data_IF_864640153414
#
_entry.id   IF_864640153414
#
_cell.length_a   1.000
_cell.length_b   1.000
_cell.length_c   1.000
_cell.angle_alpha   90.00
_cell.angle_beta   90.00
_cell.angle_gamma   90.00
#
_symmetry.space_group_name_H-M   'P 1'
#
loop_
_entity.id
_entity.type
_entity.pdbx_description
1 polymer ?
#
# COMPACT_ATOMS: atom_id res chain seq x y z
N UNK A 1 -3.77 30.86 7.80
CA UNK A 1 -2.82 30.15 8.62
C UNK A 1 -1.23 30.49 7.77
N UNK A 2 -0.68 31.10 9.18
CA UNK A 2 1.00 31.13 8.19
C UNK A 2 1.55 30.17 8.65
N UNK A 3 2.34 29.21 7.76
CA UNK A 3 3.17 28.19 7.37
C UNK A 3 4.30 28.48 7.57
N UNK A 4 5.26 28.18 8.70
CA UNK A 4 6.88 28.39 8.25
C UNK A 4 7.56 27.59 8.08
N UNK A 5 7.84 26.95 7.15
CA UNK A 5 8.68 25.96 6.45
C UNK A 5 10.45 25.79 6.38
N UNK A 6 10.92 25.17 6.48
CA UNK A 6 12.46 25.26 6.64
C UNK A 6 12.99 24.43 5.28
N UNK A 7 13.38 25.33 4.07
CA UNK A 7 13.98 24.17 2.63
C UNK A 7 15.23 24.57 2.61
N UNK A 8 15.91 23.37 2.09
CA UNK A 8 16.87 24.02 1.23
C UNK A 8 17.31 24.09 -0.24
N UNK A 9 15.88 24.05 -0.70
CA UNK A 9 15.43 24.29 -1.80
C UNK A 9 15.66 25.66 -2.88
N UNK A 10 16.75 26.27 -4.04
CA UNK A 10 16.66 27.18 -4.77
C UNK A 10 15.66 27.79 -4.55
N UNK A 11 15.50 29.46 -3.96
CA UNK A 11 13.86 30.17 -3.98
C UNK A 11 14.58 31.10 -5.33
N UNK A 12 15.93 31.06 -5.69
CA UNK A 12 16.43 32.24 -6.70
C UNK A 12 16.97 31.65 -7.77
N UNK A 13 17.27 31.59 -9.06
CA UNK A 13 18.44 31.12 -10.07
C UNK A 13 18.07 29.93 -10.91
N UNK A 14 18.43 29.29 -12.21
CA UNK A 14 17.70 28.30 -12.86
C UNK A 14 17.27 26.79 -11.74
N UNK A 15 16.22 26.57 -12.06
CA UNK A 15 15.84 25.34 -10.95
C UNK A 15 15.10 26.19 -9.91
N UNK A 16 14.80 27.48 -9.39
CA UNK A 16 13.95 28.06 -8.62
C UNK A 16 12.65 27.45 -8.22
N UNK A 17 12.68 27.13 -7.32
CA UNK A 17 11.23 26.52 -6.45
C UNK A 17 10.20 27.61 -5.86
N UNK A 18 8.89 27.92 -6.38
CA UNK A 18 7.99 29.27 -5.22
C UNK A 18 7.72 28.69 -4.03
N UNK A 19 7.40 29.69 -3.75
CA UNK A 19 6.65 29.16 -2.14
C UNK A 19 5.68 28.65 -1.96
N UNK A 20 4.51 28.64 -3.18
CA UNK A 20 3.69 27.68 -3.44
C UNK A 20 3.67 26.24 -3.42
N UNK A 21 4.82 26.33 -4.69
CA UNK A 21 5.43 24.63 -5.30
C UNK A 21 6.31 23.96 -3.69
N UNK A 22 6.51 25.22 -3.07
CA UNK A 22 7.31 24.38 -1.63
C UNK A 22 6.35 23.97 -0.53
N UNK A 23 5.03 24.67 -0.63
CA UNK A 23 3.91 24.61 0.22
C UNK A 23 3.28 23.51 -0.48
N UNK A 24 2.99 23.03 -1.67
CA UNK A 24 2.24 21.83 -2.24
C UNK A 24 2.97 20.86 -2.11
N UNK A 25 4.37 20.43 -2.02
CA UNK A 25 5.30 19.42 -1.52
C UNK A 25 5.63 18.70 -0.34
N UNK A 26 5.14 20.15 0.34
CA UNK A 26 5.27 19.74 2.22
C UNK A 26 3.61 19.40 2.13
N UNK A 27 2.09 19.38 1.71
CA UNK A 27 1.04 19.21 2.09
C UNK A 27 1.18 17.33 1.53
N UNK A 28 2.32 16.85 0.29
CA UNK A 28 2.56 15.86 0.27
C UNK A 28 2.73 14.73 1.14
N UNK A 29 3.75 15.34 2.46
CA UNK A 29 3.64 14.70 3.76
C UNK A 29 2.74 13.97 4.35
N UNK A 30 1.62 14.24 4.19
CA UNK A 30 0.30 13.45 4.46
C UNK A 30 0.19 12.04 3.71
N UNK A 31 0.77 11.53 3.28
CA UNK A 31 0.68 10.72 1.88
C UNK A 31 1.40 9.52 3.01
N UNK A 32 2.39 9.61 3.46
CA UNK A 32 2.92 8.82 4.31
C UNK A 32 2.06 8.18 5.39
N UNK A 33 1.12 9.05 6.09
CA UNK A 33 0.20 8.84 7.19
C UNK A 33 -0.79 7.93 6.71
N UNK A 34 -1.06 8.35 5.60
CA UNK A 34 -2.49 7.37 4.89
C UNK A 34 -1.68 6.14 4.42
N UNK A 35 -0.36 6.43 3.75
CA UNK A 35 -0.05 4.97 4.01
C UNK A 35 -0.03 4.00 4.95
N UNK A 36 0.73 4.61 6.17
CA UNK A 36 0.63 3.67 7.51
C UNK A 36 -0.57 3.29 7.89
N UNK A 37 -1.68 4.13 7.94
CA UNK A 37 -3.39 3.82 8.08
C UNK A 37 -3.55 2.91 7.16
N UNK A 38 -3.41 2.51 5.79
CA UNK A 38 -3.54 1.75 5.07
C UNK A 38 -3.01 -0.09 4.90
N UNK A 39 -2.03 0.16 5.66
CA UNK A 39 -0.67 -1.00 5.72
C UNK A 39 -1.58 -1.86 7.29
N UNK A 40 -1.62 -0.67 8.38
CA UNK A 40 -2.41 -1.19 9.60
C UNK A 40 -3.99 -1.57 9.38
N UNK A 41 -4.79 -0.84 8.81
CA UNK A 41 -6.18 -1.19 8.75
C UNK A 41 -6.30 -2.25 7.48
N UNK A 42 -5.76 -2.30 6.32
CA UNK A 42 -6.06 -3.48 5.93
C UNK A 42 -4.88 -4.48 5.69
N UNK A 43 -3.65 -4.34 6.00
CA UNK A 43 -2.62 -5.45 5.87
C UNK A 43 -2.18 -6.09 6.85
N UNK A 44 -2.91 -5.93 8.19
CA UNK A 44 -2.79 -6.18 9.80
C UNK A 44 -1.69 -5.98 9.81
N UNK A 45 -0.66 -4.61 9.73
CA UNK A 45 0.60 -4.75 10.15
C UNK A 45 0.22 -4.32 11.86
N UNK A 46 -0.52 -3.96 12.35
CA UNK A 46 -0.71 -3.95 13.92
C UNK A 46 -0.32 -5.16 14.67
N UNK A 47 -0.81 -6.54 14.27
CA UNK A 47 -0.85 -7.68 14.55
C UNK A 47 0.33 -8.58 14.35
N UNK A 48 1.28 -7.58 15.27
CA UNK A 48 2.38 -8.95 14.89
C UNK A 48 1.96 -10.20 15.09
N UNK A 49 2.45 -11.43 14.32
CA UNK A 49 2.37 -12.92 14.37
C UNK A 49 3.80 -13.20 15.22
N UNK A 50 4.64 -12.71 15.43
CA UNK A 50 6.12 -13.02 16.08
C UNK A 50 6.54 -12.16 16.88
N UNK A 51 6.73 -12.06 18.07
CA UNK A 51 7.70 -11.52 19.13
C UNK A 51 9.18 -11.30 18.57
N UNK A 52 9.91 -12.16 17.80
CA UNK A 52 11.10 -12.22 17.25
C UNK A 52 11.38 -10.83 16.27
N UNK A 53 12.12 -10.28 16.72
CA UNK A 53 12.72 -9.20 15.19
C UNK A 53 12.86 -9.18 14.17
N UNK A 54 13.62 -10.69 13.99
CA UNK A 54 13.59 -10.88 12.26
C UNK A 54 11.82 -11.25 12.30
N UNK A 55 11.16 -11.92 12.87
CA UNK A 55 9.61 -12.34 12.44
C UNK A 55 9.02 -10.73 12.48
N UNK A 56 9.27 -9.83 13.32
CA UNK A 56 8.83 -8.62 12.56
C UNK A 56 9.41 -7.47 11.69
N UNK A 57 10.98 -7.75 11.68
CA UNK A 57 10.77 -7.17 10.21
C UNK A 57 10.81 -7.93 8.68
N UNK A 58 10.53 -9.23 8.98
CA UNK A 58 9.70 -10.00 7.93
C UNK A 58 8.64 -9.74 7.23
N UNK A 59 7.75 -9.20 8.93
CA UNK A 59 6.21 -8.93 8.53
C UNK A 59 6.03 -7.58 8.34
N UNK A 60 7.07 -6.38 8.44
CA UNK A 60 7.38 -5.22 7.68
C UNK A 60 7.59 -5.05 6.35
N UNK A 61 8.21 -6.32 5.99
CA UNK A 61 8.75 -6.34 4.06
C UNK A 61 7.38 -6.26 3.80
N UNK A 62 6.92 -7.95 3.92
CA UNK A 62 5.68 -8.84 2.96
C UNK A 62 4.94 -7.70 3.37
N UNK A 63 4.62 -6.89 3.79
CA UNK A 63 3.31 -5.59 4.32
C UNK A 63 3.42 -4.57 3.33
N UNK A 64 4.89 -3.93 3.15
CA UNK A 64 5.13 -3.36 2.15
C UNK A 64 5.39 -3.61 0.26
N UNK A 65 6.19 -5.00 0.31
CA UNK A 65 5.83 -5.78 -0.82
C UNK A 65 4.26 -5.92 -1.14
N UNK A 66 3.53 -6.43 -0.64
CA UNK A 66 2.03 -6.23 -1.06
C UNK A 66 1.44 -4.91 -1.18
N UNK A 67 1.41 -3.76 -0.40
CA UNK A 67 1.56 -2.76 -0.90
C UNK A 67 1.89 -2.37 -2.39
N UNK A 68 2.97 -2.30 -2.80
CA UNK A 68 4.03 -2.16 -3.98
C UNK A 68 2.60 -2.92 -4.99
N UNK A 69 2.59 -4.65 -4.93
CA UNK A 69 1.98 -5.01 -6.20
C UNK A 69 0.54 -4.80 -6.21
N UNK A 70 -0.46 -4.60 -5.14
CA UNK A 70 -1.41 -3.80 -5.21
C UNK A 70 -1.68 -2.52 -5.68
N UNK A 71 -0.52 -1.77 -6.09
CA UNK A 71 0.05 -0.66 -6.62
C UNK A 71 0.00 -0.94 -8.33
N UNK A 72 1.01 -2.24 -8.75
CA UNK A 72 1.30 -2.29 -9.74
C UNK A 72 0.16 -3.32 -10.78
N UNK A 73 -0.50 -3.68 -10.07
CA UNK A 73 -1.84 -4.65 -10.45
C UNK A 73 -3.29 -3.85 -11.05
N UNK A 74 -3.26 -4.21 -12.23
CA UNK A 74 -4.66 -3.61 -13.04
C UNK A 74 -5.65 -4.83 -12.92
N UNK A 75 -6.95 -4.24 -12.61
CA UNK A 75 -7.99 -4.95 -12.35
C UNK A 75 -9.08 -4.52 -12.91
N UNK A 76 -9.91 -5.31 -13.46
CA UNK A 76 -11.02 -5.27 -14.72
C UNK A 76 -11.81 -3.51 -14.02
N UNK A 77 -12.15 -2.70 -15.09
CA UNK A 77 -12.59 -1.95 -15.19
C UNK A 77 -13.86 -1.93 -14.52
N UNK A 78 -14.31 -2.72 -13.86
CA UNK A 78 -15.62 -2.52 -13.75
C UNK A 78 -15.70 -3.23 -12.29
N UNK A 79 -14.60 -3.51 -11.82
CA UNK A 79 -14.30 -3.52 -10.12
C UNK A 79 -14.00 -2.55 -9.82
N UNK A 80 -13.24 -0.84 -10.25
CA UNK A 80 -12.76 0.18 -9.61
C UNK A 80 -11.68 0.33 -9.68
N UNK A 81 -11.25 1.07 -8.94
CA UNK A 81 -9.72 1.84 -9.18
C UNK A 81 -9.00 1.99 -8.42
N UNK A 82 -9.57 1.61 -6.99
CA UNK A 82 -9.58 2.04 -5.58
C UNK A 82 -8.38 1.20 -4.95
N UNK A 83 -7.23 1.22 -4.47
CA UNK A 83 -6.59 0.30 -3.77
C UNK A 83 -7.15 -1.25 -2.95
N UNK A 84 -8.14 -0.86 -2.73
CA UNK A 84 -9.28 -1.59 -1.78
C UNK A 84 -10.07 -2.22 -2.38
N UNK A 85 -9.99 -1.62 -4.17
CA UNK A 85 -11.15 -2.79 -4.88
C UNK A 85 -10.30 -3.65 -5.22
N UNK A 86 -8.62 -3.03 -5.52
CA UNK A 86 -7.78 -4.37 -5.82
C UNK A 86 -7.07 -5.27 -4.76
N UNK A 87 -7.18 -4.95 -3.79
CA UNK A 87 -7.01 -5.55 -2.94
C UNK A 87 -8.51 -7.22 -2.62
N UNK A 88 -9.83 -5.97 -2.47
CA UNK A 88 -10.58 -6.73 -2.35
C UNK A 88 -10.86 -7.96 -3.82
N UNK A 89 -10.68 -7.95 -4.89
CA UNK A 89 -10.39 -8.11 -6.13
C UNK A 89 -9.13 -9.43 -5.92
N UNK A 90 -8.67 -8.94 -5.70
CA UNK A 90 -6.97 -10.42 -5.20
C UNK A 90 -7.57 -11.00 -4.14
N UNK A 91 -8.42 -10.33 -2.78
CA UNK A 91 -9.33 -11.86 -2.15
C UNK A 91 -10.00 -12.21 -2.40
N UNK A 92 -10.83 -11.72 -3.28
CA UNK A 92 -11.95 -12.57 -4.09
C UNK A 92 -11.19 -13.75 -4.75
N UNK A 93 -10.19 -13.41 -5.73
CA UNK A 93 -9.52 -14.16 -6.64
C UNK A 93 -8.82 -15.57 -5.80
N UNK A 94 -8.45 -14.98 -5.22
CA UNK A 94 -7.69 -16.26 -3.89
C UNK A 94 -8.54 -17.10 -3.21
N UNK A 95 -9.29 -16.69 -2.89
CA UNK A 95 -10.05 -17.23 -2.10
C UNK A 95 -11.28 -18.66 -3.37
N UNK A 96 -11.02 -18.00 -4.79
CA UNK A 96 -11.56 -18.92 -5.46
C UNK A 96 -10.49 -19.73 -6.82
N UNK A 97 -9.01 -19.28 -6.38
CA UNK A 97 -8.54 -19.86 -6.97
C UNK A 97 -6.94 -20.85 -6.23
N UNK A 98 -6.97 -20.76 -4.99
CA UNK A 98 -5.65 -20.88 -4.42
C UNK A 98 -6.62 -21.43 -2.49
N UNK A 99 -7.65 -21.33 -2.34
CA UNK A 99 -8.21 -22.10 -1.27
C UNK A 99 -8.01 -23.55 -1.09
N UNK A 100 -7.53 -24.02 0.04
CA UNK A 100 -7.12 -25.31 -0.07
C UNK A 100 -8.66 -25.75 -0.52
N UNK A 101 -9.37 -25.73 -0.16
CA UNK A 101 -10.86 -26.38 0.12
C UNK A 101 -11.05 -26.67 -1.47
N UNK A 102 -10.50 -25.41 -2.47
CA UNK A 102 -11.25 -25.33 -3.89
C UNK A 102 -10.03 -26.28 -4.63
N UNK A 103 -8.99 -26.23 -4.36
CA UNK A 103 -7.43 -27.17 -4.50
C UNK A 103 -7.83 -28.32 -3.99
N UNK A 104 -8.16 -28.72 -3.13
CA UNK A 104 -8.73 -29.98 -2.80
C UNK A 104 -9.73 -30.74 -3.23
N UNK A 105 -11.29 -29.88 -3.45
CA UNK A 105 -12.18 -30.33 -4.52
C UNK A 105 -11.92 -30.70 -5.74
N UNK A 106 -10.72 -30.03 -6.00
CA UNK A 106 -10.65 -29.47 -7.59
C UNK A 106 -9.48 -31.00 -7.90
N UNK A 107 -9.04 -31.76 -6.62
CA UNK A 107 -7.88 -32.71 -7.05
C UNK A 107 -8.95 -34.38 -6.84
N UNK A 108 -10.06 -34.07 -5.51
CA UNK A 108 -10.84 -35.18 -5.40
C UNK A 108 -12.04 -34.93 -6.63
N UNK A 109 -12.49 -34.79 -7.44
CA UNK A 109 -13.69 -33.94 -8.64
C UNK A 109 -12.67 -34.06 -9.86
N UNK A 110 -11.40 -34.74 -10.09
CA UNK A 110 -10.83 -34.68 -11.14
C UNK A 110 -10.76 -35.63 -11.74
N UNK A 111 -10.94 -37.07 -10.73
CA UNK A 111 -11.12 -38.16 -11.36
C UNK A 111 -12.41 -38.72 -12.01
#
# INVERSE_FOLDING_TARGET
>A
TEFRLATDLPLEGEGAVSNEEVAEIYIQRWQIELLWKFLEMHLKLDNLITKNDNGIRLQIYRCIIAYLILQLIDIEEGFGKSLLDKLRYLQSFMCQHISYVNWFQRIVYST
#
